data_IF_246992480259
#
_entry.id   IF_246992480259
#
_cell.length_a   1.000
_cell.length_b   1.000
_cell.length_c   1.000
_cell.angle_alpha   90.00
_cell.angle_beta   90.00
_cell.angle_gamma   90.00
#
_symmetry.space_group_name_H-M   'P 1'
#
loop_
_entity.id
_entity.type
_entity.pdbx_description
1 polymer ?
#
# COMPACT_ATOMS: atom_id res chain seq x y z
N UNK A 1 -12.88 -13.04 -10.58
CA UNK A 1 -12.12 -11.78 -9.81
C UNK A 1 -12.14 -12.49 -8.22
N UNK A 2 -11.41 -12.02 -7.44
CA UNK A 2 -11.26 -12.22 -5.62
C UNK A 2 -11.62 -10.89 -5.21
N UNK A 3 -12.73 -10.73 -4.59
CA UNK A 3 -13.29 -9.33 -4.01
C UNK A 3 -12.38 -8.82 -2.82
N UNK A 4 -12.55 -7.41 -3.03
CA UNK A 4 -11.20 -7.01 -2.04
C UNK A 4 -12.22 -7.42 -0.49
N UNK A 5 -11.48 -7.93 0.59
CA UNK A 5 -11.53 -8.14 1.76
C UNK A 5 -11.42 -6.96 2.65
N UNK A 6 -12.42 -5.88 2.88
CA UNK A 6 -11.90 -4.98 3.56
C UNK A 6 -11.04 -5.29 5.23
N UNK A 7 -9.85 -4.39 5.69
CA UNK A 7 -9.53 -4.43 6.75
C UNK A 7 -9.61 -3.45 7.70
N UNK A 8 -9.70 -3.62 9.02
CA UNK A 8 -9.75 -2.75 10.19
C UNK A 8 -9.66 -1.34 10.03
N UNK A 9 -8.46 -0.90 9.36
CA UNK A 9 -7.89 0.60 8.74
C UNK A 9 -8.77 1.14 7.69
N UNK A 10 -9.72 0.83 6.78
CA UNK A 10 -10.24 0.95 5.61
C UNK A 10 -11.60 1.97 6.15
N UNK A 11 -11.08 2.75 5.01
CA UNK A 11 -12.77 3.74 5.00
C UNK A 11 -13.46 3.60 4.18
N UNK A 12 -14.86 2.99 4.29
CA UNK A 12 -15.64 2.77 3.04
C UNK A 12 -16.14 3.86 2.61
N UNK A 13 -16.73 4.26 1.48
CA UNK A 13 -16.95 5.82 1.04
C UNK A 13 -18.44 5.44 0.78
N UNK A 14 -19.79 6.37 0.41
CA UNK A 14 -20.78 6.01 0.51
C UNK A 14 -20.97 5.18 -1.24
N UNK A 15 -19.74 5.94 -2.23
CA UNK A 15 -19.76 5.41 -3.63
C UNK A 15 -19.27 3.98 -3.69
N UNK A 16 -19.53 3.41 -2.58
CA UNK A 16 -18.70 1.70 -2.02
C UNK A 16 -17.17 1.80 -2.97
N UNK A 17 -16.98 2.70 -2.55
CA UNK A 17 -15.15 2.84 -2.65
C UNK A 17 -14.20 2.85 -1.21
N UNK A 18 -13.52 2.35 -1.35
CA UNK A 18 -12.58 1.88 -0.22
C UNK A 18 -11.17 3.07 -0.19
N UNK A 19 -10.91 3.78 0.65
CA UNK A 19 -10.15 4.77 1.00
C UNK A 19 -8.84 3.98 2.64
N UNK A 20 -7.61 3.89 1.74
CA UNK A 20 -6.61 3.48 2.46
C UNK A 20 -5.33 4.55 2.42
N UNK A 21 -4.45 4.10 2.90
CA UNK A 21 -3.01 4.48 3.00
C UNK A 21 -2.17 3.12 2.55
N UNK A 22 -1.33 3.55 1.29
CA UNK A 22 -0.32 3.25 0.58
C UNK A 22 0.94 2.93 0.77
N UNK A 23 2.15 2.41 0.25
CA UNK A 23 3.46 2.86 0.77
C UNK A 23 3.77 1.94 0.04
N UNK A 24 4.11 2.73 -1.87
CA UNK A 24 4.86 1.59 -3.00
C UNK A 24 6.73 1.60 -2.67
N UNK A 25 7.16 0.93 -3.29
CA UNK A 25 8.71 0.74 -3.34
C UNK A 25 9.12 1.17 -4.59
N UNK A 26 8.39 1.46 -5.59
CA UNK A 26 8.65 2.23 -6.56
C UNK A 26 7.75 3.35 -7.06
N UNK A 27 7.92 4.06 -7.44
CA UNK A 27 7.18 5.32 -8.45
C UNK A 27 5.90 4.74 -9.00
N UNK A 28 4.83 4.72 -8.35
CA UNK A 28 3.27 4.56 -10.29
C UNK A 28 3.63 5.41 -11.24
N UNK A 29 3.33 4.17 -12.18
CA UNK A 29 3.16 5.30 -13.13
C UNK A 29 2.15 4.42 -14.14
N UNK A 30 1.78 4.97 -15.16
CA UNK A 30 0.69 4.55 -16.31
C UNK A 30 0.65 2.97 -16.23
N UNK A 31 1.99 3.11 -16.78
CA UNK A 31 1.92 1.10 -17.27
C UNK A 31 2.60 0.51 -15.84
N UNK A 32 2.19 0.92 -14.55
CA UNK A 32 2.44 0.09 -13.24
C UNK A 32 2.25 -1.55 -13.21
N UNK A 33 0.61 -1.83 -13.33
CA UNK A 33 0.61 -2.94 -13.33
C UNK A 33 0.99 -3.82 -14.34
N UNK A 34 1.33 -3.65 -15.48
CA UNK A 34 2.02 -4.08 -16.80
C UNK A 34 3.69 -4.74 -16.18
N UNK A 35 3.86 -3.65 -15.81
CA UNK A 35 5.82 -3.63 -15.34
C UNK A 35 5.77 -4.58 -14.07
N UNK A 36 4.79 -4.71 -13.24
CA UNK A 36 4.78 -5.66 -12.30
C UNK A 36 4.81 -6.96 -12.59
N UNK A 37 3.83 -7.39 -13.82
CA UNK A 37 4.15 -8.69 -14.11
C UNK A 37 5.27 -9.19 -14.96
N UNK A 38 6.41 -8.35 -14.51
CA UNK A 38 7.70 -9.15 -15.31
C UNK A 38 8.70 -8.91 -14.37
N UNK A 39 8.26 -8.52 -12.96
CA UNK A 39 8.90 -8.89 -11.77
C UNK A 39 8.60 -10.51 -11.35
N UNK A 40 9.84 -10.81 -10.59
CA UNK A 40 9.37 -12.04 -9.86
C UNK A 40 8.70 -12.01 -8.30
N UNK A 41 7.31 -12.68 -8.79
CA UNK A 41 6.49 -12.09 -7.47
C UNK A 41 7.51 -12.37 -6.21
N UNK A 42 8.07 -13.74 -6.00
CA UNK A 42 8.47 -14.17 -4.52
C UNK A 42 9.43 -13.27 -3.99
N UNK A 43 10.54 -12.81 -4.71
CA UNK A 43 10.94 -11.85 -4.41
C UNK A 43 10.87 -10.42 -4.17
N UNK A 44 9.63 -9.88 -5.05
CA UNK A 44 9.05 -8.88 -4.23
C UNK A 44 8.29 -8.82 -3.07
N UNK A 45 7.35 -9.85 -2.82
CA UNK A 45 6.79 -10.30 -1.19
C UNK A 45 8.03 -10.53 -0.55
N UNK A 46 9.10 -11.30 -0.57
CA UNK A 46 9.57 -11.33 0.04
C UNK A 46 10.60 -9.97 0.74
N UNK A 47 10.82 -9.51 -0.19
CA UNK A 47 11.45 -7.85 0.32
C UNK A 47 10.13 -6.83 1.10
N UNK A 48 9.34 -7.09 0.59
CA UNK A 48 8.04 -6.34 1.22
C UNK A 48 8.21 -6.79 2.40
N UNK A 49 8.13 -7.77 2.59
CA UNK A 49 8.07 -9.08 4.29
C UNK A 49 9.54 -8.48 4.88
N UNK A 50 10.10 -7.92 4.24
CA UNK A 50 11.27 -7.21 5.07
C UNK A 50 11.09 -5.89 5.63
N UNK A 51 11.09 -5.46 4.62
CA UNK A 51 10.50 -3.82 4.39
C UNK A 51 9.63 -3.44 5.57
N UNK A 52 8.50 -4.40 5.88
CA UNK A 52 7.23 -4.23 6.82
C UNK A 52 7.71 -4.48 8.11
N UNK A 53 8.44 -5.61 8.24
CA UNK A 53 9.01 -5.78 9.59
C UNK A 53 9.80 -4.64 10.20
N UNK A 54 10.84 -4.15 9.19
CA UNK A 54 11.44 -2.91 9.27
C UNK A 54 11.05 -1.48 10.00
N UNK A 55 9.58 -1.13 9.17
CA UNK A 55 9.16 0.09 9.25
C UNK A 55 8.34 -0.45 10.60
N UNK A 56 7.60 -1.36 10.73
CA UNK A 56 6.46 -1.98 12.38
C UNK A 56 7.72 -1.86 13.48
N UNK A 57 8.91 -2.53 13.30
CA UNK A 57 10.22 -2.20 14.36
C UNK A 57 10.62 -0.69 14.45
N UNK A 58 10.87 0.08 13.43
CA UNK A 58 11.55 1.33 13.81
C UNK A 58 10.34 2.30 14.18
N UNK A 59 9.03 2.32 13.53
CA UNK A 59 8.10 3.16 13.81
C UNK A 59 6.64 2.66 15.34
N UNK A 60 7.53 1.07 15.72
CA UNK A 60 6.53 0.53 16.65
C UNK A 60 4.93 0.42 16.37
N UNK A 61 5.06 -0.08 15.46
CA UNK A 61 3.60 -0.17 14.51
C UNK A 61 2.98 -1.74 14.61
N UNK A 62 2.09 -2.10 15.02
CA UNK A 62 1.65 -3.62 14.90
C UNK A 62 1.67 -3.94 13.52
N UNK A 63 2.12 -5.31 13.53
CA UNK A 63 2.46 -5.64 12.07
C UNK A 63 0.48 -6.33 11.76
N UNK A 64 -0.13 -6.07 12.17
CA UNK A 64 -1.67 -6.26 11.87
C UNK A 64 -2.50 -5.11 11.12
N UNK A 65 -1.53 -3.61 11.37
CA UNK A 65 -1.94 -2.46 11.11
C UNK A 65 -1.12 -2.04 9.48
N UNK A 66 -0.23 -3.07 8.83
CA UNK A 66 0.69 -2.82 7.66
C UNK A 66 0.63 -4.03 7.16
N UNK A 67 -0.67 -4.20 5.85
CA UNK A 67 -0.77 -5.58 5.05
C UNK A 67 0.51 -5.59 3.61
N UNK A 68 0.88 -6.63 3.39
CA UNK A 68 0.95 -6.85 1.41
C UNK A 68 0.23 -6.86 1.14
N UNK A 69 -0.10 -5.88 -0.08
CA UNK A 69 -0.57 -6.19 -1.13
C UNK A 69 -0.19 -7.19 -2.35
N UNK A 70 0.00 -8.77 -2.07
CA UNK A 70 0.67 -9.22 -3.34
C UNK A 70 -0.17 -8.62 -4.47
N UNK A 71 -1.21 -8.12 -4.59
CA UNK A 71 -1.25 -7.83 -6.34
C UNK A 71 -0.46 -6.75 -6.81
N UNK A 72 -0.54 -5.22 -6.31
CA UNK A 72 0.30 -4.36 -6.19
C UNK A 72 1.63 -4.54 -5.80
N UNK A 73 2.30 -5.17 -5.21
CA UNK A 73 3.53 -5.19 -4.88
C UNK A 73 3.67 -4.13 -4.10
N UNK A 74 3.04 -3.94 -3.18
CA UNK A 74 3.06 -2.54 -2.17
C UNK A 74 2.40 -2.38 -0.85
N UNK A 75 2.11 -1.80 0.41
CA UNK A 75 2.26 -1.96 1.57
C UNK A 75 0.88 -1.34 1.52
N UNK A 76 0.30 -2.16 2.31
CA UNK A 76 -1.30 -1.59 2.48
C UNK A 76 -2.01 -0.93 4.29
N UNK A 77 -2.15 0.04 4.50
CA UNK A 77 -2.23 0.63 6.38
C UNK A 77 -3.34 1.79 5.68
N UNK A 78 -3.44 2.38 7.39
CA UNK A 78 -4.28 3.10 7.58
C UNK A 78 -3.94 4.83 7.00
N UNK A 79 -4.69 5.18 6.49
CA UNK A 79 -4.25 6.80 6.10
C UNK A 79 -3.79 7.60 6.81
N UNK A 80 -4.04 7.47 8.28
CA UNK A 80 -3.45 7.78 9.44
C UNK A 80 -1.85 7.47 9.66
N UNK A 81 -1.54 6.32 9.25
CA UNK A 81 0.51 5.89 9.53
C UNK A 81 1.18 6.61 8.42
N UNK A 82 0.27 6.87 7.31
CA UNK A 82 0.90 6.97 6.13
C UNK A 82 0.88 8.66 6.30
N UNK A 83 -0.10 9.30 6.45
CA UNK A 83 0.26 10.57 6.86
C UNK A 83 1.02 11.06 7.85
N UNK A 84 1.17 10.67 8.83
CA UNK A 84 1.83 10.64 10.19
C UNK A 84 3.39 10.61 9.80
N UNK A 85 3.87 9.87 9.35
CA UNK A 85 5.00 9.37 9.44
C UNK A 85 5.39 9.23 7.37
N UNK A 86 5.17 10.22 6.62
CA UNK A 86 5.28 10.50 5.41
C UNK A 86 6.84 10.72 4.92
N UNK A 87 7.42 11.71 5.60
CA UNK A 87 8.84 12.15 5.98
C UNK A 87 9.70 11.01 5.98
N UNK A 88 9.40 10.29 6.96
CA UNK A 88 10.58 9.07 7.18
C UNK A 88 10.24 7.89 6.27
N UNK A 89 8.83 7.88 5.13
CA UNK A 89 9.17 6.94 4.07
C UNK A 89 9.51 7.46 2.80
N UNK A 90 9.98 8.75 2.81
CA UNK A 90 9.93 9.29 1.75
C UNK A 90 11.80 9.19 1.88
N UNK A 91 12.31 9.63 3.08
CA UNK A 91 13.68 9.52 3.81
C UNK A 91 13.91 7.58 3.23
N UNK A 92 13.41 6.79 3.96
CA UNK A 92 13.58 5.29 3.00
C UNK A 92 13.34 5.04 0.95
N UNK A 93 13.09 6.36 0.56
CA UNK A 93 12.58 6.09 -0.22
C UNK A 93 11.72 5.34 -1.32
N UNK A 94 10.87 5.42 -0.78
CA UNK A 94 9.65 5.42 -0.75
C UNK A 94 8.80 6.27 -1.17
N UNK A 95 7.54 5.53 -1.58
CA UNK A 95 6.61 6.54 -2.10
C UNK A 95 5.01 6.24 -1.20
N UNK A 96 5.14 7.12 -0.12
CA UNK A 96 3.48 6.91 0.40
C UNK A 96 2.49 7.93 0.02
N UNK A 97 1.29 7.23 -0.03
CA UNK A 97 0.00 7.57 -0.84
C UNK A 97 -1.35 7.20 0.23
N UNK A 98 -2.40 8.31 -0.64
CA UNK A 98 -3.51 7.89 0.50
C UNK A 98 -3.85 7.25 -1.45
N UNK A 99 -4.98 6.21 -1.32
CA UNK A 99 -5.59 5.80 -2.56
C UNK A 99 -6.94 5.45 -2.23
N UNK A 100 -7.46 6.07 -2.77
CA UNK A 100 -9.20 5.76 -3.21
C UNK A 100 -9.67 4.29 -4.05
N UNK A 101 -10.22 3.48 -4.04
CA UNK A 101 -10.03 2.26 -4.97
C UNK A 101 -11.66 1.55 -4.63
N UNK A 102 -11.64 1.08 -5.92
CA UNK A 102 -13.05 -0.04 -5.89
C UNK A 102 -13.17 -1.11 -5.64
N UNK A 103 -14.17 -2.04 -4.96
CA UNK A 103 -13.91 -3.77 -4.29
C UNK A 103 -13.49 -4.13 -5.17
N UNK A 104 -13.60 -4.09 -6.29
CA UNK A 104 -12.77 -4.83 -7.32
C UNK A 104 -10.90 -4.49 -7.54
N UNK A 105 -10.79 -3.55 -6.94
CA UNK A 105 -8.91 -3.09 -6.77
C UNK A 105 -8.87 -2.08 -7.89
N UNK A 106 -9.80 -1.28 -8.85
CA UNK A 106 -9.10 -0.61 -9.42
C UNK A 106 -9.03 0.67 -8.61
N UNK A 107 -7.68 1.59 -8.64
CA UNK A 107 -7.34 2.94 -8.30
C UNK A 107 -8.36 4.11 -9.31
N UNK A 108 -9.27 5.04 -8.35
CA UNK A 108 -9.87 5.67 -8.57
C UNK A 108 -9.11 7.46 -8.60
N UNK A 109 -8.54 7.35 -7.41
CA UNK A 109 -8.01 8.22 -6.88
C UNK A 109 -6.76 8.07 -5.91
N UNK A 110 -5.19 8.80 -6.49
CA UNK A 110 -3.99 8.78 -5.74
C UNK A 110 -3.23 9.78 -5.47
N UNK A 111 -3.52 10.38 -4.23
CA UNK A 111 -2.76 11.55 -3.60
C UNK A 111 -1.16 11.14 -2.97
N UNK A 112 -0.33 11.33 -3.42
CA UNK A 112 1.07 11.47 -3.09
C UNK A 112 1.46 12.17 -1.83
N UNK A 113 1.60 11.91 -1.28
CA UNK A 113 2.35 12.73 0.07
C UNK A 113 3.73 13.14 0.69
#
# INVERSE_FOLDING_TARGET
MEEYKLKKFDIQTKDNTIIHGVIYTEKPSFNYLENLKNKNKVEEIKKLKILRNKICLDLRINKIDMFIDELKYRLLTSRGIVSRYYVYFKELNLFPAIAEESKDNLEIEIEFL
#
